data_IF_368188008533
#
_entry.id   IF_368188008533
#
_cell.length_a   1.000
_cell.length_b   1.000
_cell.length_c   1.000
_cell.angle_alpha   90.00
_cell.angle_beta   90.00
_cell.angle_gamma   90.00
#
_symmetry.space_group_name_H-M   'P 1'
#
loop_
_entity.id
_entity.type
_entity.pdbx_description
1 polymer ?
#
# COMPACT_ATOMS: atom_id res chain seq x y z
N UNK A 1 51.95 10.56 -44.12
CA UNK A 1 50.55 10.83 -44.71
C UNK A 1 50.53 9.57 -43.20
N UNK A 2 49.97 10.30 -42.56
CA UNK A 2 49.69 9.85 -40.89
C UNK A 2 48.14 9.65 -41.09
N UNK A 3 47.65 8.17 -40.33
CA UNK A 3 46.46 7.64 -40.20
C UNK A 3 46.32 7.80 -39.00
N UNK A 4 44.83 8.83 -38.37
CA UNK A 4 44.29 9.23 -37.16
C UNK A 4 43.28 8.08 -36.80
N UNK A 5 43.38 7.03 -35.55
CA UNK A 5 42.25 6.12 -35.63
C UNK A 5 41.10 7.27 -34.83
N UNK A 6 39.79 6.50 -35.18
CA UNK A 6 38.78 7.32 -34.46
C UNK A 6 38.45 6.89 -33.21
N UNK A 7 38.38 7.92 -32.29
CA UNK A 7 37.83 6.86 -30.81
C UNK A 7 36.19 7.13 -31.12
N UNK A 8 35.37 5.83 -30.83
CA UNK A 8 34.34 5.48 -30.49
C UNK A 8 33.94 5.76 -29.60
N UNK A 9 32.82 6.86 -29.43
CA UNK A 9 32.51 7.32 -27.84
C UNK A 9 31.38 6.75 -27.62
N UNK A 10 31.31 5.24 -26.79
CA UNK A 10 30.06 4.59 -26.43
C UNK A 10 29.27 5.48 -25.44
N UNK A 11 28.30 6.01 -25.98
CA UNK A 11 27.40 6.62 -25.42
C UNK A 11 26.36 5.38 -24.52
N UNK A 12 26.68 5.53 -23.12
CA UNK A 12 25.57 4.36 -22.29
C UNK A 12 24.42 5.03 -21.76
N UNK A 13 23.49 5.06 -22.50
CA UNK A 13 21.92 5.45 -22.43
C UNK A 13 21.59 4.33 -20.72
N UNK A 14 21.59 5.23 -20.03
CA UNK A 14 21.18 5.04 -18.52
C UNK A 14 19.52 5.22 -18.91
N UNK A 15 18.76 4.33 -18.85
CA UNK A 15 17.01 4.49 -18.58
C UNK A 15 16.59 4.77 -17.07
N UNK A 16 16.41 5.97 -16.92
CA UNK A 16 15.97 6.58 -15.24
C UNK A 16 14.54 6.17 -15.62
N UNK A 17 14.16 5.11 -15.29
CA UNK A 17 12.41 4.59 -15.06
C UNK A 17 12.46 6.10 -14.14
N UNK A 18 11.64 7.37 -14.91
CA UNK A 18 10.60 8.67 -14.47
C UNK A 18 9.59 7.76 -13.36
N UNK A 19 9.33 7.84 -12.56
CA UNK A 19 8.24 7.82 -11.57
C UNK A 19 7.65 9.24 -11.96
N UNK A 20 6.94 9.20 -12.84
CA UNK A 20 5.98 10.10 -13.33
C UNK A 20 4.77 10.94 -12.52
N UNK A 21 5.50 11.72 -11.42
CA UNK A 21 4.44 12.68 -10.95
C UNK A 21 3.25 13.22 -11.31
N UNK A 22 2.26 12.80 -10.65
CA UNK A 22 1.16 13.43 -11.78
C UNK A 22 1.40 15.10 -11.88
N UNK A 23 1.01 15.27 -13.25
CA UNK A 23 1.36 17.19 -13.40
C UNK A 23 -0.05 17.93 -13.09
N UNK A 24 0.23 18.82 -12.27
CA UNK A 24 -0.71 19.64 -11.58
C UNK A 24 -2.02 20.01 -12.74
N UNK A 25 -1.68 20.13 -14.09
CA UNK A 25 -2.91 20.57 -15.02
C UNK A 25 -4.12 19.43 -15.36
N UNK A 26 -3.72 18.11 -15.17
CA UNK A 26 -4.72 17.08 -15.28
C UNK A 26 -6.35 16.80 -14.63
N UNK A 27 -6.24 17.99 -13.47
CA UNK A 27 -7.01 17.22 -12.46
C UNK A 27 -7.99 18.53 -12.14
N UNK A 28 -9.12 19.16 -12.76
CA UNK A 28 -10.37 19.15 -12.71
C UNK A 28 -10.78 18.75 -11.67
N UNK A 29 -11.00 17.49 -11.60
CA UNK A 29 -11.90 16.34 -10.67
C UNK A 29 -12.51 17.17 -9.69
N UNK A 30 -13.34 17.10 -9.15
CA UNK A 30 -14.43 17.25 -7.77
C UNK A 30 -14.44 15.79 -6.83
N UNK A 31 -14.19 15.68 -5.22
CA UNK A 31 -13.73 14.66 -4.77
C UNK A 31 -14.71 13.34 -5.23
N UNK A 32 -16.05 14.16 -5.05
CA UNK A 32 -16.96 13.07 -5.88
C UNK A 32 -16.47 12.03 -6.71
N UNK A 33 -16.17 12.81 -7.79
CA UNK A 33 -15.72 12.16 -9.12
C UNK A 33 -14.26 11.40 -8.79
N UNK A 34 -13.53 11.60 -7.97
CA UNK A 34 -12.15 11.13 -7.35
C UNK A 34 -12.85 9.74 -7.22
N UNK A 35 -13.25 10.02 -5.77
CA UNK A 35 -14.14 9.02 -5.03
C UNK A 35 -14.90 7.69 -6.11
N UNK A 36 -15.59 8.32 -6.63
CA UNK A 36 -16.79 7.29 -8.06
C UNK A 36 -15.55 6.63 -8.96
N UNK A 37 -14.53 7.22 -9.37
CA UNK A 37 -13.44 6.53 -9.94
C UNK A 37 -12.68 5.18 -9.17
N UNK A 38 -12.40 5.16 -7.94
CA UNK A 38 -12.16 4.27 -7.05
C UNK A 38 -12.95 3.44 -6.43
N UNK A 39 -14.18 3.13 -6.20
CA UNK A 39 -15.26 2.76 -6.01
C UNK A 39 -15.48 1.15 -6.95
N UNK A 40 -15.20 0.88 -7.71
CA UNK A 40 -14.57 -0.16 -8.61
C UNK A 40 -13.21 -1.19 -8.34
N UNK A 41 -12.92 -0.29 -7.69
CA UNK A 41 -11.49 -0.96 -7.43
C UNK A 41 -11.50 -2.15 -5.99
N UNK A 42 -12.04 -3.10 -6.53
CA UNK A 42 -12.23 -4.71 -5.87
C UNK A 42 -10.95 -5.51 -5.89
N UNK A 43 -10.17 -5.44 -6.82
CA UNK A 43 -9.51 -6.60 -7.24
C UNK A 43 -7.83 -5.09 -7.78
N UNK A 44 -7.05 -5.58 -6.84
CA UNK A 44 -5.75 -4.71 -6.53
C UNK A 44 -4.23 -5.74 -5.94
N UNK A 45 -3.26 -5.37 -6.63
CA UNK A 45 -2.63 -5.77 -5.68
C UNK A 45 -0.99 -4.26 -5.82
N UNK A 46 -0.63 -4.51 -4.86
CA UNK A 46 0.15 -3.24 -3.94
C UNK A 46 1.74 -4.01 -3.18
N UNK A 47 2.55 -3.67 -3.76
CA UNK A 47 3.81 -4.23 -3.04
C UNK A 47 5.06 -2.51 -2.42
N UNK A 48 5.54 -2.86 -1.34
CA UNK A 48 5.52 -1.79 -0.67
C UNK A 48 6.76 -1.56 0.65
N UNK A 49 6.71 -0.87 1.51
CA UNK A 49 7.36 -0.34 2.30
C UNK A 49 6.41 0.26 3.81
N UNK A 50 6.10 -0.85 4.79
CA UNK A 50 5.85 0.04 6.03
C UNK A 50 6.89 0.04 6.69
N UNK A 51 6.72 1.62 7.30
CA UNK A 51 7.34 1.77 8.48
C UNK A 51 6.57 1.94 9.99
N UNK A 52 6.44 1.04 11.04
CA UNK A 52 5.60 1.17 12.37
C UNK A 52 6.63 1.36 13.41
N UNK A 53 5.55 2.68 14.28
CA UNK A 53 6.39 2.80 15.38
C UNK A 53 5.54 2.84 16.29
N UNK A 54 5.73 1.91 17.69
CA UNK A 54 4.56 2.35 18.82
C UNK A 54 4.69 2.58 20.22
N UNK A 55 5.82 3.67 19.97
CA UNK A 55 6.70 4.57 21.21
C UNK A 55 7.72 3.83 21.43
N UNK A 56 7.90 2.52 22.01
CA UNK A 56 9.08 1.80 22.36
C UNK A 56 9.86 1.28 21.34
N UNK A 57 8.78 0.52 19.86
CA UNK A 57 9.91 -0.41 19.37
C UNK A 57 9.36 0.31 17.61
N UNK A 58 10.38 0.14 16.99
CA UNK A 58 10.13 0.57 15.35
C UNK A 58 10.43 -0.39 14.55
N UNK A 59 9.49 -1.11 13.58
CA UNK A 59 9.45 -2.39 12.50
C UNK A 59 9.48 -1.82 11.30
N UNK A 60 10.22 -1.84 10.03
CA UNK A 60 10.98 -1.69 8.98
C UNK A 60 10.73 -2.94 8.04
N UNK A 61 9.37 -3.16 7.43
CA UNK A 61 9.39 -4.30 6.32
C UNK A 61 8.43 -3.67 5.15
N UNK A 62 8.76 -5.15 4.55
CA UNK A 62 8.38 -4.77 2.92
C UNK A 62 7.14 -5.18 2.76
N UNK A 63 6.23 -5.24 2.16
CA UNK A 63 4.57 -5.18 1.80
C UNK A 63 4.44 -5.55 0.60
N UNK A 64 3.79 -7.26 0.69
CA UNK A 64 2.94 -7.40 -0.68
C UNK A 64 1.60 -8.01 0.18
N UNK A 65 0.75 -7.09 -0.65
CA UNK A 65 -0.91 -6.66 -0.54
C UNK A 65 -1.83 -7.10 -1.64
N UNK A 66 -2.10 -8.62 -2.12
CA UNK A 66 -3.21 -8.19 -2.79
C UNK A 66 -4.92 -8.35 -1.89
N UNK A 67 -5.18 -7.96 -2.77
CA UNK A 67 -6.81 -7.58 -2.46
C UNK A 67 -8.09 -8.29 -3.79
N UNK A 68 -8.92 -8.87 -2.94
CA UNK A 68 -9.48 -9.61 -4.58
C UNK A 68 -10.98 -9.57 -3.69
N UNK A 69 -11.81 -8.59 -3.98
CA UNK A 69 -12.98 -7.95 -3.10
C UNK A 69 -12.91 -8.20 -1.68
N UNK A 70 -13.48 -9.19 -0.74
CA UNK A 70 -13.16 -9.26 0.58
C UNK A 70 -12.50 -10.06 0.67
N UNK A 71 -11.30 -10.74 0.07
CA UNK A 71 -10.49 -11.83 0.13
C UNK A 71 -9.40 -11.03 -0.17
N UNK A 72 -8.35 -10.77 0.83
CA UNK A 72 -7.28 -10.53 1.05
C UNK A 72 -6.09 -11.19 1.59
N UNK A 73 -5.13 -10.67 1.13
CA UNK A 73 -3.57 -12.12 1.57
C UNK A 73 -2.76 -10.66 1.67
N UNK A 74 -1.81 -10.57 2.84
CA UNK A 74 -0.82 -9.63 3.41
C UNK A 74 0.29 -10.59 3.57
N UNK A 75 1.26 -10.23 3.18
CA UNK A 75 2.75 -10.73 3.33
C UNK A 75 3.48 -9.58 3.98
N UNK A 76 4.02 -9.88 4.97
CA UNK A 76 5.01 -8.59 5.40
C UNK A 76 6.23 -9.55 6.24
N UNK A 77 7.51 -9.04 5.63
CA UNK A 77 9.02 -9.63 5.53
C UNK A 77 10.25 -8.65 6.32
N UNK A 78 10.92 -8.40 6.90
CA UNK A 78 11.90 -7.96 7.02
C UNK A 78 12.96 -7.82 5.89
N UNK A 79 14.12 -7.18 6.35
CA UNK A 79 15.01 -7.14 5.28
C UNK A 79 15.78 -8.61 5.07
N UNK A 80 16.09 -8.84 3.86
CA UNK A 80 16.65 -10.54 3.68
C UNK A 80 15.48 -11.72 4.04
N UNK A 81 14.27 -10.94 3.70
CA UNK A 81 12.80 -12.27 4.43
C UNK A 81 12.77 -12.32 5.77
N UNK A 82 14.02 -12.23 6.54
CA UNK A 82 13.34 -12.45 8.28
C UNK A 82 12.61 -11.70 8.75
N UNK A 83 11.68 -12.97 9.80
CA UNK A 83 10.26 -12.43 10.61
C UNK A 83 9.31 -12.82 9.67
N UNK A 84 8.85 -13.16 8.07
CA UNK A 84 7.64 -13.51 7.77
C UNK A 84 6.95 -13.91 8.56
N UNK A 85 5.82 -13.00 8.41
CA UNK A 85 4.41 -12.98 8.53
C UNK A 85 3.48 -13.08 6.98
N UNK A 86 2.40 -14.06 7.31
CA UNK A 86 1.39 -13.99 6.15
C UNK A 86 0.17 -13.93 6.55
N UNK A 87 -0.56 -13.07 5.98
CA UNK A 87 -2.44 -13.24 6.62
C UNK A 87 -3.01 -13.32 5.34
N UNK A 88 -3.72 -14.77 5.73
CA UNK A 88 -4.78 -14.69 4.77
C UNK A 88 -6.11 -14.72 4.85
N UNK A 89 -7.22 -13.69 4.43
CA UNK A 89 -8.50 -13.81 5.30
C UNK A 89 -9.46 -13.53 4.08
N UNK A 90 -10.73 -13.24 4.64
CA UNK A 90 -12.13 -12.35 3.97
C UNK A 90 -12.71 -11.67 5.26
N UNK A 91 -14.11 -11.27 5.20
CA UNK A 91 -14.77 -10.74 5.89
C UNK A 91 -15.20 -11.39 7.19
N UNK A 92 -15.07 -12.85 7.20
CA UNK A 92 -15.35 -13.92 8.27
C UNK A 92 -14.51 -14.45 8.86
N UNK A 93 -13.21 -15.00 8.27
CA UNK A 93 -12.18 -15.52 9.15
C UNK A 93 -10.98 -14.72 8.23
N UNK A 94 -9.71 -15.15 9.15
CA UNK A 94 -8.52 -14.51 8.64
C UNK A 94 -7.86 -15.83 9.28
N UNK A 95 -6.23 -16.27 8.68
CA UNK A 95 -5.42 -17.00 9.55
C UNK A 95 -4.25 -15.93 9.49
N UNK A 96 -3.56 -16.31 10.11
CA UNK A 96 -1.74 -15.96 10.37
C UNK A 96 -1.17 -16.86 10.44
N UNK A 97 -0.08 -16.71 9.18
CA UNK A 97 0.93 -17.65 9.38
C UNK A 97 2.22 -16.89 9.54
N UNK A 98 3.11 -17.87 10.69
CA UNK A 98 4.13 -16.86 10.62
C UNK A 98 5.43 -17.60 10.05
N UNK A 99 6.61 -17.52 9.78
CA UNK A 99 8.00 -17.80 9.88
C UNK A 99 8.21 -19.37 10.40
N UNK A 100 7.61 -19.50 11.40
CA UNK A 100 8.15 -20.90 12.22
C UNK A 100 6.85 -21.44 11.85
N UNK A 101 5.97 -21.63 10.65
CA UNK A 101 4.79 -22.11 10.31
C UNK A 101 3.68 -22.74 11.29
N UNK A 102 3.77 -21.89 12.24
CA UNK A 102 2.43 -21.53 12.90
C UNK A 102 1.47 -20.68 12.51
N UNK A 103 0.59 -21.52 13.10
CA UNK A 103 -1.13 -20.72 12.17
C UNK A 103 -2.02 -20.42 13.14
N UNK A 104 -2.09 -19.28 13.67
CA UNK A 104 -3.40 -18.53 13.96
C UNK A 104 -4.38 -18.04 13.58
N UNK A 105 -5.72 -18.37 13.90
CA UNK A 105 -6.87 -18.08 13.70
C UNK A 105 -7.84 -17.41 14.68
N UNK A 106 -8.58 -16.89 13.56
CA UNK A 106 -9.30 -15.67 13.66
C UNK A 106 -10.68 -15.08 13.22
N UNK A 107 -12.06 -14.79 13.48
CA UNK A 107 -12.72 -13.94 13.17
C UNK A 107 -12.40 -12.69 13.15
N UNK A 108 -11.76 -11.87 13.81
CA UNK A 108 -11.41 -10.45 13.69
C UNK A 108 -9.48 -10.08 13.45
N UNK A 109 -8.80 -9.86 12.56
CA UNK A 109 -7.47 -9.46 11.97
C UNK A 109 -7.04 -8.67 13.54
N UNK A 110 -7.99 -7.55 13.28
CA UNK A 110 -7.02 -6.17 14.36
C UNK A 110 -6.52 -7.16 15.70
N UNK A 111 -7.50 -7.78 15.93
CA UNK A 111 -7.64 -8.65 17.40
C UNK A 111 -6.73 -9.56 17.68
N UNK A 112 -6.63 -10.34 16.45
CA UNK A 112 -4.99 -11.33 16.23
C UNK A 112 -4.38 -10.65 15.94
N UNK A 113 -3.69 -10.11 15.19
CA UNK A 113 -2.73 -9.19 15.44
C UNK A 113 -1.96 -8.49 16.56
N UNK A 114 -3.12 -8.07 17.00
CA UNK A 114 -3.20 -7.26 18.95
C UNK A 114 -2.68 -8.72 19.99
N UNK A 115 -2.95 -9.54 19.71
CA UNK A 115 -2.59 -10.47 20.52
C UNK A 115 -1.46 -11.13 20.13
N UNK A 116 -0.65 -11.52 19.30
CA UNK A 116 0.30 -11.78 18.09
C UNK A 116 1.73 -10.35 18.47
N UNK A 117 1.33 -9.35 18.43
CA UNK A 117 2.33 -8.21 17.57
C UNK A 117 2.11 -7.22 19.12
N UNK A 118 1.57 -7.06 19.53
CA UNK A 118 0.99 -6.11 21.17
C UNK A 118 0.63 -4.68 20.63
N UNK A 119 0.43 -4.79 18.88
CA UNK A 119 0.15 -3.88 17.95
C UNK A 119 -1.61 -3.65 17.11
N UNK A 120 -2.08 -2.69 17.76
CA UNK A 120 -3.88 -2.34 17.26
C UNK A 120 -3.65 -1.93 15.87
N UNK A 121 -3.08 -2.60 15.03
CA UNK A 121 -3.52 -2.20 13.02
C UNK A 121 -4.91 -2.06 12.64
N UNK A 122 -5.76 -1.48 12.51
CA UNK A 122 -6.99 -1.12 11.65
C UNK A 122 -6.85 -1.28 10.08
N UNK A 123 -6.59 -2.79 9.79
CA UNK A 123 -6.22 -3.37 9.07
C UNK A 123 -7.34 -3.50 7.36
N UNK A 124 -8.75 -3.71 8.35
CA UNK A 124 -9.70 -3.85 7.61
C UNK A 124 -10.48 -2.21 7.42
N UNK A 125 -9.95 -1.45 7.91
CA UNK A 125 -10.15 0.12 7.79
C UNK A 125 -8.63 0.44 6.48
N UNK A 126 -7.36 -0.12 6.61
CA UNK A 126 -6.06 0.24 5.94
C UNK A 126 -6.86 0.16 4.27
N UNK A 127 -7.14 -1.14 3.94
CA UNK A 127 -7.36 -1.15 2.52
C UNK A 127 -8.08 -0.25 2.57
N UNK A 128 -9.07 0.58 2.90
CA UNK A 128 -9.22 1.44 1.92
C UNK A 128 -8.53 2.77 2.12
N UNK A 129 -8.01 3.32 2.99
CA UNK A 129 -6.91 4.00 2.95
C UNK A 129 -5.57 3.95 2.00
N UNK A 130 -5.42 2.56 2.18
CA UNK A 130 -4.24 2.61 0.68
C UNK A 130 -4.66 2.60 -0.57
N UNK A 131 -5.98 2.72 -1.19
CA UNK A 131 -6.36 3.11 -2.48
C UNK A 131 -7.23 4.67 -2.18
N UNK A 132 -7.01 5.15 -1.07
CA UNK A 132 -7.12 6.91 -1.29
C UNK A 132 -8.77 7.16 -1.20
N UNK A 133 -9.46 6.12 -0.46
CA UNK A 133 -10.99 6.57 0.33
C UNK A 133 -10.89 6.19 1.71
N UNK A 134 -12.00 6.61 2.40
CA UNK A 134 -12.68 6.35 3.27
C UNK A 134 -13.03 5.05 4.02
N UNK A 135 -12.56 4.30 4.83
CA UNK A 135 -13.45 3.17 5.17
C UNK A 135 -14.96 3.34 5.49
N UNK A 136 -16.33 2.72 5.15
CA UNK A 136 -17.67 2.66 5.47
C UNK A 136 -17.62 2.18 7.11
N UNK A 137 -16.89 1.96 7.49
CA UNK A 137 -16.77 1.79 9.10
C UNK A 137 -16.80 3.01 9.81
N UNK A 138 -17.70 4.09 10.66
CA UNK A 138 -17.36 4.90 11.15
C UNK A 138 -18.04 6.02 10.78
N UNK A 139 -17.51 7.71 11.36
CA UNK A 139 -17.87 8.85 11.13
C UNK A 139 -16.35 9.59 10.51
N UNK A 140 -15.98 10.13 9.12
CA UNK A 140 -15.08 10.68 9.06
C UNK A 140 -15.14 12.34 8.94
N UNK A 141 -14.08 12.95 8.97
CA UNK A 141 -13.52 14.25 8.54
C UNK A 141 -12.25 14.04 7.61
N UNK A 142 -12.63 14.22 6.32
CA UNK A 142 -11.54 14.46 5.15
C UNK A 142 -11.31 15.97 4.50
N UNK A 143 -10.72 16.00 4.18
CA UNK A 143 -9.85 17.28 3.20
C UNK A 143 -9.21 16.73 2.02
N UNK A 144 -9.36 17.49 1.10
CA UNK A 144 -9.17 17.26 -0.01
C UNK A 144 -8.06 18.16 -0.69
N UNK A 145 -7.67 17.76 -1.32
CA UNK A 145 -6.50 18.82 -1.97
C UNK A 145 -7.01 19.50 -3.74
N UNK A 146 -6.24 20.57 -4.27
CA UNK A 146 -6.94 21.31 -4.99
C UNK A 146 -7.14 20.53 -6.34
N UNK A 147 -6.43 19.26 -6.60
CA UNK A 147 -6.98 18.12 -7.55
C UNK A 147 -8.46 17.16 -6.84
N UNK A 148 -8.70 17.53 -5.56
CA UNK A 148 -10.44 16.47 -5.11
C UNK A 148 -9.78 15.32 -4.34
N UNK A 149 -8.15 14.96 -4.55
CA UNK A 149 -7.81 13.51 -3.24
C UNK A 149 -7.82 14.54 -2.05
N UNK A 150 -7.96 12.93 -1.35
CA UNK A 150 -7.89 13.07 -0.10
C UNK A 150 -6.55 13.77 0.16
N UNK A 151 -6.30 14.50 1.33
CA UNK A 151 -5.13 15.42 1.68
C UNK A 151 -5.02 14.83 3.14
N UNK A 152 -5.88 14.48 3.81
CA UNK A 152 -6.26 14.63 5.53
C UNK A 152 -7.54 13.85 5.29
N UNK A 153 -7.14 12.54 6.18
CA UNK A 153 -8.73 12.08 6.55
C UNK A 153 -9.14 11.41 8.82
N UNK A 154 -9.48 12.16 9.26
CA UNK A 154 -10.01 11.85 10.33
C UNK A 154 -10.85 10.53 10.69
N UNK A 155 -10.29 9.45 10.81
CA UNK A 155 -11.49 8.50 10.83
C UNK A 155 -11.27 7.85 12.29
N UNK A 156 -12.68 7.55 13.47
CA UNK A 156 -12.07 7.35 14.71
C UNK A 156 -11.26 8.04 15.28
N UNK A 157 -9.95 7.08 16.35
CA UNK A 157 -8.49 7.77 16.63
C UNK A 157 -7.60 8.09 15.53
N UNK A 158 -7.71 7.54 14.28
CA UNK A 158 -6.47 7.65 13.12
C UNK A 158 -6.68 8.67 12.50
N UNK A 159 -5.53 9.24 12.28
CA UNK A 159 -5.19 10.78 11.61
C UNK A 159 -4.62 10.04 10.25
N UNK A 160 -5.13 10.19 9.20
CA UNK A 160 -4.26 9.26 7.58
C UNK A 160 -3.92 11.06 7.32
N UNK A 161 -2.54 11.13 6.60
CA UNK A 161 -2.42 11.99 5.84
C UNK A 161 -1.55 11.66 4.34
N UNK A 162 -2.36 12.05 2.98
CA UNK A 162 -1.71 11.40 1.94
C UNK A 162 -0.74 11.78 1.27
N UNK A 163 1.13 12.17 1.09
CA UNK A 163 1.85 12.81 0.88
C UNK A 163 2.17 12.69 -0.63
N UNK A 164 1.72 11.57 -0.89
CA UNK A 164 2.08 11.34 -2.88
C UNK A 164 1.31 10.46 -3.47
N UNK A 165 0.68 11.20 -4.59
CA UNK A 165 -0.41 10.22 -5.70
C UNK A 165 0.72 9.22 -6.91
N UNK A 166 0.34 8.49 -7.49
CA UNK A 166 0.65 8.19 -9.14
C UNK A 166 -0.31 7.58 -9.64
N UNK A 167 -0.12 7.64 -10.85
CA UNK A 167 -1.06 7.21 -11.89
C UNK A 167 -0.82 6.13 -12.05
N UNK A 168 -1.75 5.38 -12.09
CA UNK A 168 -1.83 3.75 -12.77
C UNK A 168 -3.08 3.73 -13.36
N UNK A 169 -3.05 3.23 -14.94
CA UNK A 169 -4.02 3.18 -15.43
C UNK A 169 -5.13 3.92 -15.68
N UNK A 170 -4.73 5.29 -15.60
CA UNK A 170 -6.07 6.48 -15.66
C UNK A 170 -5.97 6.77 -14.33
N UNK A 171 -6.41 5.51 -13.11
CA UNK A 171 -6.24 6.03 -11.76
C UNK A 171 -4.90 6.70 -11.34
N UNK A 172 -5.69 7.07 -9.82
CA UNK A 172 -4.59 8.41 -9.51
C UNK A 172 -4.72 7.49 -7.95
N UNK A 173 -3.49 6.88 -7.25
CA UNK A 173 -3.89 6.49 -6.44
C UNK A 173 -2.70 6.91 -5.14
N UNK A 174 -3.29 6.20 -4.14
CA UNK A 174 -1.92 7.12 -2.90
C UNK A 174 -0.88 6.26 -3.17
N UNK A 175 1.21 7.12 -3.27
CA UNK A 175 2.11 6.35 -3.43
C UNK A 175 2.77 6.35 -2.03
N UNK A 176 2.32 7.39 -1.05
CA UNK A 176 2.83 7.48 0.44
C UNK A 176 2.31 7.74 1.06
N UNK A 177 1.93 7.25 2.46
CA UNK A 177 0.43 7.75 3.66
C UNK A 177 1.46 6.90 5.00
N UNK A 178 1.25 8.37 5.69
CA UNK A 178 1.17 8.46 6.92
C UNK A 178 -0.16 8.25 7.81
N UNK A 179 -0.20 6.86 8.58
CA UNK A 179 -1.11 7.03 9.30
C UNK A 179 -0.65 7.17 11.11
N UNK A 180 -1.54 7.63 11.66
CA UNK A 180 -1.14 8.05 12.92
C UNK A 180 -2.29 8.47 14.14
N UNK A 181 -2.18 7.25 15.37
CA UNK A 181 -3.07 7.67 16.47
C UNK A 181 -2.25 7.25 17.82
N UNK A 182 -2.41 8.36 19.02
CA UNK A 182 -1.75 8.07 20.49
C UNK A 182 -0.18 7.66 20.04
N UNK A 183 -0.11 6.66 20.47
CA UNK A 183 1.06 6.01 20.29
C UNK A 183 1.89 5.23 19.19
N UNK A 184 1.05 5.21 18.29
CA UNK A 184 0.90 4.47 17.03
C UNK A 184 1.04 5.29 15.91
N UNK A 185 2.56 5.53 14.66
CA UNK A 185 2.77 6.07 13.65
C UNK A 185 3.20 4.88 12.77
N UNK A 186 2.28 4.74 11.52
CA UNK A 186 1.90 4.35 10.41
C UNK A 186 2.79 4.71 9.38
N UNK A 187 3.73 4.42 8.13
CA UNK A 187 4.07 4.84 7.58
C UNK A 187 4.17 3.74 6.15
N UNK A 188 3.79 3.85 5.23
CA UNK A 188 2.92 3.49 3.95
C UNK A 188 3.90 3.68 2.64
N UNK A 189 5.06 3.13 2.28
CA UNK A 189 5.04 3.00 0.61
C UNK A 189 5.04 2.72 -0.31
N UNK A 190 4.15 3.00 -1.55
CA UNK A 190 3.96 1.67 -2.36
C UNK A 190 4.98 2.61 -3.40
N UNK A 191 5.07 1.28 -3.73
CA UNK A 191 6.42 1.22 -4.67
C UNK A 191 6.26 0.53 -6.02
N UNK A 192 5.00 -0.27 -6.11
CA UNK A 192 4.30 -0.74 -7.64
C UNK A 192 2.83 -0.77 -7.00
N UNK A 193 1.96 -0.62 -7.64
CA UNK A 193 0.47 -0.85 -7.86
C UNK A 193 0.01 -1.90 -8.92
N UNK A 194 -0.49 -2.75 -9.33
CA UNK A 194 -1.33 -3.58 -10.47
C UNK A 194 -2.43 -3.81 -10.13
N UNK A 195 -3.44 -3.37 -11.09
CA UNK A 195 -5.06 -3.14 -10.98
C UNK A 195 -5.73 -4.21 -12.23
N UNK A 196 -6.43 -5.40 -11.51
CA UNK A 196 -7.49 -5.89 -12.86
C UNK A 196 -6.98 -6.88 -12.78
N UNK A 197 -6.09 -7.68 -11.36
CA UNK A 197 -5.64 -8.67 -11.55
C UNK A 197 -6.55 -10.23 -11.22
N UNK A 198 -7.02 -10.52 -12.67
CA UNK A 198 -7.95 -11.84 -12.46
C UNK A 198 -6.74 -13.01 -11.66
N UNK A 199 -7.23 -13.32 -10.78
CA UNK A 199 -7.05 -14.84 -10.46
C UNK A 199 -6.14 -15.75 -11.16
N UNK A 200 -5.44 -15.31 -12.27
CA UNK A 200 -4.35 -16.86 -12.70
C UNK A 200 -3.29 -16.77 -12.31
N UNK A 201 -2.33 -15.50 -11.96
CA UNK A 201 -1.23 -15.10 -11.10
C UNK A 201 -1.53 -15.17 -9.48
N UNK A 202 -1.57 -15.58 -8.71
CA UNK A 202 -1.44 -15.37 -7.61
C UNK A 202 0.50 -14.82 -7.12
N UNK A 203 0.59 -13.39 -6.85
CA UNK A 203 2.38 -12.92 -6.63
C UNK A 203 2.70 -14.40 -5.87
N UNK A 204 1.88 -14.70 -5.34
CA UNK A 204 2.61 -15.39 -3.74
C UNK A 204 3.13 -16.71 -4.02
N UNK A 205 2.69 -17.07 -5.14
CA UNK A 205 3.04 -19.01 -5.61
C UNK A 205 4.04 -18.37 -6.38
N UNK A 206 4.69 -17.31 -6.67
CA UNK A 206 6.01 -17.31 -7.42
C UNK A 206 7.23 -17.99 -6.22
N UNK A 207 7.63 -18.78 -6.36
CA UNK A 207 8.69 -19.64 -5.35
C UNK A 207 9.91 -18.57 -5.84
N UNK A 208 10.55 -17.57 -5.58
CA UNK A 208 11.70 -17.26 -5.99
C UNK A 208 12.84 -18.00 -5.47
#
# INVERSE_FOLDING_TARGET
MTKLPGLALLLLLTACTIVEEVPDSLNTGSWQAHQASLQGMHHWFATGRAAINNGTESWHVNMLWLQQGNNYQIRLFGPFGAGQVQLTGNSDQVELLTSDNERFYSHNIDTLLYERTGVKMPVAELRYWLIGLPSPAGKDAASVDSHGRLSRLQQGEWRVRYKRYVSVNGLVLPGKIFADKKDLDVRVVIDEWKLGIQTLNNPFNDKG
#
